data_IF_531303254005
#
_entry.id   IF_531303254005
#
_cell.length_a   1.000
_cell.length_b   1.000
_cell.length_c   1.000
_cell.angle_alpha   90.00
_cell.angle_beta   90.00
_cell.angle_gamma   90.00
#
_symmetry.space_group_name_H-M   'P 1'
#
loop_
_entity.id
_entity.type
_entity.pdbx_description
1 polymer ?
#
# COMPACT_ATOMS: atom_id res chain seq x y z
N UNK A 1 -16.29 -0.44 -41.04
CA UNK A 1 -15.73 0.71 -39.85
C UNK A 1 -16.40 1.57 -39.71
N UNK A 2 -17.57 1.24 -39.27
CA UNK A 2 -18.00 2.60 -38.45
C UNK A 2 -17.24 3.40 -37.84
N UNK A 3 -17.59 4.66 -38.15
CA UNK A 3 -16.68 5.87 -37.68
C UNK A 3 -17.56 5.99 -36.16
N UNK A 4 -17.55 5.10 -34.49
CA UNK A 4 -17.65 5.31 -34.12
C UNK A 4 -17.44 6.82 -33.30
N UNK A 5 -18.12 7.88 -32.76
CA UNK A 5 -18.08 9.05 -32.50
C UNK A 5 -17.75 9.04 -31.08
N UNK A 6 -16.18 9.26 -30.68
CA UNK A 6 -15.77 8.80 -29.29
C UNK A 6 -15.71 10.41 -28.63
N UNK A 7 -17.05 10.64 -27.57
CA UNK A 7 -16.97 11.63 -27.08
C UNK A 7 -16.25 11.65 -25.62
N UNK A 8 -15.12 12.73 -25.81
CA UNK A 8 -14.62 13.29 -24.87
C UNK A 8 -15.30 14.54 -24.15
N UNK A 9 -15.63 14.44 -22.75
CA UNK A 9 -16.25 15.81 -22.17
C UNK A 9 -14.82 16.24 -20.82
N UNK A 10 -14.88 17.48 -20.60
CA UNK A 10 -14.29 18.01 -20.04
C UNK A 10 -15.38 18.93 -19.20
N UNK A 11 -15.03 18.87 -17.78
CA UNK A 11 -15.61 19.78 -16.67
C UNK A 11 -15.42 20.96 -16.93
N UNK A 12 -15.65 22.23 -17.76
CA UNK A 12 -16.09 23.34 -17.25
C UNK A 12 -15.51 24.13 -16.63
N UNK A 13 -14.43 24.69 -15.62
CA UNK A 13 -14.47 25.61 -14.84
C UNK A 13 -14.91 26.92 -15.12
N UNK A 14 -16.22 26.88 -14.29
CA UNK A 14 -17.20 28.28 -14.49
C UNK A 14 -16.81 29.13 -13.85
N UNK A 15 -15.33 30.37 -14.73
CA UNK A 15 -14.51 31.53 -13.94
C UNK A 15 -16.42 32.52 -14.49
N UNK A 16 -16.68 32.93 -13.19
CA UNK A 16 -17.88 33.81 -13.77
C UNK A 16 -17.39 35.08 -14.09
N UNK A 17 -17.14 35.88 -15.19
CA UNK A 17 -17.27 37.08 -15.47
C UNK A 17 -18.13 37.52 -16.22
N UNK A 18 -18.85 38.72 -14.69
CA UNK A 18 -20.28 39.52 -15.60
C UNK A 18 -20.26 40.55 -17.12
N UNK A 19 -20.91 39.56 -17.92
CA UNK A 19 -21.90 40.98 -18.72
C UNK A 19 -23.25 40.45 -18.76
N UNK A 20 -24.01 41.69 -18.42
CA UNK A 20 -25.59 41.92 -18.55
C UNK A 20 -25.73 42.02 -19.96
N UNK A 21 -26.82 41.24 -20.66
CA UNK A 21 -27.93 41.48 -21.01
C UNK A 21 -28.72 40.18 -21.75
N UNK A 22 -30.36 40.68 -21.85
CA UNK A 22 -30.78 39.71 -22.71
C UNK A 22 -31.73 38.19 -21.90
N UNK A 23 -32.97 38.32 -21.54
CA UNK A 23 -33.86 37.75 -20.99
C UNK A 23 -34.37 36.71 -21.83
N UNK A 24 -33.83 35.35 -21.99
CA UNK A 24 -34.44 34.12 -22.28
C UNK A 24 -34.51 33.25 -21.70
N UNK A 25 -35.51 33.02 -20.48
CA UNK A 25 -35.98 32.06 -19.63
C UNK A 25 -35.91 30.41 -20.47
N UNK A 26 -34.25 30.36 -20.09
CA UNK A 26 -33.93 29.15 -20.96
C UNK A 26 -34.36 28.69 -18.84
N UNK A 27 -35.64 27.39 -19.35
CA UNK A 27 -35.82 26.55 -17.90
C UNK A 27 -34.38 25.46 -18.04
N UNK A 28 -33.77 25.25 -16.82
CA UNK A 28 -32.18 24.23 -17.00
C UNK A 28 -33.13 23.10 -17.02
N UNK A 29 -32.89 22.43 -17.96
CA UNK A 29 -33.33 20.97 -17.66
C UNK A 29 -32.31 20.51 -15.94
N UNK A 30 -32.92 19.68 -15.00
CA UNK A 30 -32.11 19.14 -14.35
C UNK A 30 -31.15 18.40 -15.36
N UNK A 31 -29.13 19.08 -14.59
CA UNK A 31 -28.46 18.68 -15.26
C UNK A 31 -28.37 17.04 -14.73
N UNK A 32 -28.74 15.83 -15.54
CA UNK A 32 -28.45 14.54 -15.39
C UNK A 32 -27.46 14.31 -14.46
N UNK A 33 -27.80 14.30 -12.81
CA UNK A 33 -26.60 13.67 -11.83
C UNK A 33 -25.86 12.74 -12.34
N UNK A 34 -24.76 13.46 -12.75
CA UNK A 34 -23.41 12.18 -12.70
C UNK A 34 -23.71 11.44 -11.54
N UNK A 35 -24.11 9.85 -11.69
CA UNK A 35 -23.93 9.57 -10.78
C UNK A 35 -23.02 9.03 -9.60
N UNK A 36 -23.19 9.72 -9.10
CA UNK A 36 -21.61 9.62 -8.47
C UNK A 36 -20.73 8.14 -8.39
N UNK A 37 -20.01 7.82 -8.98
CA UNK A 37 -19.66 6.60 -8.51
C UNK A 37 -18.81 6.59 -7.44
N UNK A 38 -19.13 5.05 -6.62
CA UNK A 38 -19.43 5.05 -5.17
C UNK A 38 -17.84 5.20 -4.91
N UNK A 39 -17.21 5.75 -4.03
CA UNK A 39 -15.99 5.26 -3.41
C UNK A 39 -14.70 6.63 -3.42
N UNK A 40 -13.45 6.37 -3.07
CA UNK A 40 -12.85 7.71 -3.42
C UNK A 40 -12.08 7.34 -4.10
N UNK A 41 -10.86 7.92 -4.95
CA UNK A 41 -10.24 7.87 -5.88
C UNK A 41 -9.06 8.86 -4.73
N UNK A 42 -7.66 8.03 -4.74
CA UNK A 42 -6.68 8.25 -3.92
C UNK A 42 -5.65 8.49 -5.48
N UNK A 43 -4.80 9.59 -4.98
CA UNK A 43 -4.34 10.13 -6.80
C UNK A 43 -2.91 10.85 -6.19
N UNK A 44 -1.92 11.32 -7.53
CA UNK A 44 -0.91 11.82 -7.41
C UNK A 44 -1.20 13.50 -7.85
N UNK A 45 -1.00 14.66 -7.46
CA UNK A 45 -0.88 16.04 -7.51
C UNK A 45 -0.21 16.72 -7.48
N UNK A 46 0.67 17.64 -7.88
CA UNK A 46 1.63 18.31 -7.70
C UNK A 46 2.54 18.13 -7.04
N UNK A 47 3.08 16.24 -7.24
CA UNK A 47 4.02 15.63 -6.43
C UNK A 47 3.76 15.52 -5.24
N UNK A 48 1.99 15.31 -4.31
CA UNK A 48 1.90 15.00 -3.43
C UNK A 48 0.11 14.21 -3.43
N UNK A 49 0.34 13.58 -2.34
CA UNK A 49 -1.14 11.91 -2.48
C UNK A 49 -1.91 13.45 -2.15
N UNK A 50 -3.03 13.10 -2.93
CA UNK A 50 -4.39 14.07 -2.77
C UNK A 50 -5.47 13.10 -2.69
N UNK A 51 -7.27 12.76 -2.64
CA UNK A 51 -8.01 12.22 -2.93
C UNK A 51 -9.53 12.94 -2.97
N UNK A 52 -9.93 12.06 -4.25
CA UNK A 52 -11.24 12.50 -4.83
C UNK A 52 -12.64 11.72 -4.29
N UNK A 53 -13.92 11.84 -4.61
CA UNK A 53 -14.91 11.20 -5.36
C UNK A 53 -14.81 10.62 -6.33
N UNK A 54 -15.47 9.30 -6.67
CA UNK A 54 -15.34 9.50 -7.89
C UNK A 54 -16.01 10.00 -9.42
N UNK A 55 -16.31 10.69 -9.02
CA UNK A 55 -16.40 12.10 -9.65
C UNK A 55 -15.60 13.28 -9.55
N UNK A 56 -14.36 13.30 -9.08
CA UNK A 56 -13.29 14.15 -9.26
C UNK A 56 -14.02 15.23 -8.19
N UNK A 57 -14.80 14.73 -7.29
CA UNK A 57 -14.95 15.98 -5.94
C UNK A 57 -14.90 15.98 -4.82
N UNK A 58 -15.40 16.61 -4.03
CA UNK A 58 -14.43 16.32 -2.56
C UNK A 58 -13.07 16.10 -2.66
N UNK A 59 -12.16 16.90 -3.71
CA UNK A 59 -10.72 16.83 -3.48
C UNK A 59 -10.12 17.54 -2.26
N UNK A 60 -9.24 16.55 -1.62
CA UNK A 60 -8.09 16.99 -0.39
C UNK A 60 -7.03 16.66 -0.76
N UNK A 61 -6.16 17.43 -0.26
CA UNK A 61 -4.55 16.98 -0.05
C UNK A 61 -4.47 16.32 1.15
N UNK A 62 -3.50 14.77 1.30
CA UNK A 62 -3.51 14.03 1.96
C UNK A 62 -2.25 14.01 2.70
N UNK A 63 -1.22 14.57 1.63
CA UNK A 63 0.30 14.75 2.04
C UNK A 63 0.96 16.38 1.50
N UNK A 64 1.80 16.65 2.27
CA UNK A 64 3.01 18.12 1.38
C UNK A 64 4.59 17.41 1.44
N UNK A 65 4.78 18.22 1.14
CA UNK A 65 6.37 18.09 1.12
C UNK A 65 6.68 17.54 0.34
N UNK A 66 6.03 16.62 -0.84
CA UNK A 66 6.48 15.93 -2.28
C UNK A 66 7.14 17.32 -2.56
N UNK A 67 8.09 16.81 -3.22
CA UNK A 67 9.19 17.40 -4.70
C UNK A 67 8.99 17.38 -5.91
N UNK A 68 9.22 17.72 -7.23
CA UNK A 68 9.80 17.08 -8.63
C UNK A 68 11.27 15.76 -7.92
N UNK A 69 11.94 16.47 -7.33
CA UNK A 69 13.08 15.18 -7.15
C UNK A 69 13.13 14.38 -6.00
N UNK A 70 11.89 14.61 -5.52
CA UNK A 70 11.57 13.20 -3.96
C UNK A 70 9.99 13.73 -3.94
N UNK A 71 9.11 12.99 -5.37
CA UNK A 71 7.67 13.12 -5.22
C UNK A 71 6.94 12.21 -4.16
N UNK A 72 5.74 12.11 -4.01
CA UNK A 72 5.26 11.16 -2.99
C UNK A 72 4.98 10.37 -4.66
N UNK A 73 4.47 8.47 -4.49
CA UNK A 73 4.24 7.81 -5.24
C UNK A 73 3.57 6.49 -4.57
N UNK A 74 3.06 6.41 -5.66
CA UNK A 74 2.07 4.87 -6.09
C UNK A 74 1.35 5.12 -4.65
N UNK A 75 0.46 5.75 -4.51
CA UNK A 75 -0.61 6.03 -3.77
C UNK A 75 -1.74 5.19 -3.88
N UNK A 76 -1.89 3.79 -2.36
CA UNK A 76 -2.82 3.16 -2.63
C UNK A 76 -4.35 3.48 -1.39
N UNK A 77 -5.29 3.12 -1.29
CA UNK A 77 -6.43 2.78 -0.83
C UNK A 77 -7.05 1.27 0.15
N UNK A 78 -7.05 1.07 1.16
CA UNK A 78 -7.99 0.51 2.01
C UNK A 78 -9.36 0.80 1.60
N UNK A 79 -10.42 -0.36 1.74
CA UNK A 79 -11.82 -0.18 1.81
C UNK A 79 -11.86 0.47 3.11
N UNK A 80 -11.54 0.82 3.98
CA UNK A 80 -11.81 1.66 5.31
C UNK A 80 -11.31 3.19 5.46
N UNK A 81 -10.54 3.25 4.09
CA UNK A 81 -10.36 4.46 3.97
C UNK A 81 -8.43 5.39 4.90
N UNK A 82 -7.92 3.91 4.69
CA UNK A 82 -6.30 3.93 5.33
C UNK A 82 -5.68 4.27 4.02
N UNK A 83 -4.38 5.33 3.53
CA UNK A 83 -3.89 5.61 2.58
C UNK A 83 -2.60 4.77 2.91
N UNK A 84 -1.95 4.34 1.80
CA UNK A 84 -0.71 4.24 1.83
C UNK A 84 -0.03 4.91 0.41
N UNK A 85 1.21 5.32 0.67
CA UNK A 85 2.23 5.94 -0.10
C UNK A 85 3.42 5.49 0.04
N UNK A 86 4.64 5.80 -0.91
CA UNK A 86 5.94 6.17 -0.80
C UNK A 86 6.51 7.68 -1.14
N UNK A 87 7.65 7.42 -0.17
CA UNK A 87 8.31 8.73 -0.09
C UNK A 87 9.61 8.45 0.67
N UNK A 88 10.54 9.03 -0.34
CA UNK A 88 12.07 8.95 0.01
C UNK A 88 12.75 7.73 0.78
N UNK A 89 11.90 6.45 -0.60
CA UNK A 89 11.67 5.10 -0.14
C UNK A 89 11.56 4.38 1.33
N UNK A 90 10.63 5.50 1.96
CA UNK A 90 9.71 4.29 2.98
C UNK A 90 8.48 4.31 2.70
N UNK A 91 7.67 3.62 3.49
CA UNK A 91 6.07 3.02 2.90
C UNK A 91 5.80 4.30 4.28
N UNK A 92 4.67 4.87 3.63
CA UNK A 92 3.97 6.13 4.94
C UNK A 92 2.27 5.15 4.70
N UNK A 93 1.95 4.62 6.13
CA UNK A 93 0.53 3.89 6.31
C UNK A 93 -0.30 5.39 7.06
N UNK A 94 -1.37 6.28 6.45
CA UNK A 94 -1.41 7.23 6.71
C UNK A 94 -3.36 7.54 6.75
N UNK A 95 -4.05 8.28 7.67
CA UNK A 95 -5.40 8.26 6.91
C UNK A 95 -5.69 8.91 6.19
N UNK A 96 -6.98 9.52 5.85
CA UNK A 96 -7.25 10.20 4.43
C UNK A 96 -7.32 11.80 5.15
N UNK A 97 -6.64 12.15 6.35
CA UNK A 97 -6.23 13.82 7.24
C UNK A 97 -4.98 13.74 7.01
N UNK A 98 -4.03 12.80 6.31
CA UNK A 98 -2.44 13.15 6.87
C UNK A 98 -1.88 12.81 7.71
N UNK A 99 -2.94 12.18 8.62
CA UNK A 99 -2.13 12.02 9.85
C UNK A 99 -1.68 10.46 10.03
N UNK A 100 -0.12 10.43 10.24
CA UNK A 100 0.63 8.80 10.50
C UNK A 100 0.02 7.99 11.15
N UNK A 101 -0.06 6.69 10.98
CA UNK A 101 -0.54 5.29 11.69
C UNK A 101 1.11 5.09 11.99
N UNK A 102 2.32 5.01 11.14
CA UNK A 102 3.24 4.60 10.91
C UNK A 102 3.96 4.59 10.07
N UNK A 103 5.20 4.83 9.58
CA UNK A 103 6.01 4.57 8.99
C UNK A 103 6.90 3.27 8.76
N UNK A 104 7.34 2.62 7.64
CA UNK A 104 7.28 1.49 7.30
C UNK A 104 8.65 1.80 6.39
N UNK A 105 9.79 0.96 6.99
CA UNK A 105 11.39 0.61 6.08
C UNK A 105 11.03 -0.84 5.87
N UNK A 106 10.60 -0.54 4.17
CA UNK A 106 10.47 -2.21 4.16
C UNK A 106 11.64 -3.13 3.63
N UNK A 107 11.61 -4.17 4.47
CA UNK A 107 12.24 -4.99 4.28
C UNK A 107 13.26 -5.68 3.21
N UNK A 108 14.87 -5.28 2.71
CA UNK A 108 15.42 -5.53 1.68
C UNK A 108 14.92 -6.73 0.77
N UNK A 109 14.84 -6.92 -0.28
CA UNK A 109 14.53 -7.94 -1.26
C UNK A 109 16.04 -8.20 -2.44
N UNK A 110 15.87 -9.85 -2.65
CA UNK A 110 16.59 -9.80 -3.38
C UNK A 110 15.93 -10.31 -4.86
N UNK A 111 16.51 -10.06 -6.31
CA UNK A 111 15.90 -10.59 -7.44
C UNK A 111 16.66 -12.00 -7.83
N UNK A 112 15.91 -12.19 -8.66
CA UNK A 112 16.31 -13.76 -9.11
C UNK A 112 18.00 -14.26 -9.54
N UNK A 113 18.76 -13.24 -9.56
CA UNK A 113 20.25 -13.51 -9.53
C UNK A 113 20.85 -12.88 -8.49
N UNK A 114 19.72 -12.65 -7.27
CA UNK A 114 19.86 -12.59 -6.01
C UNK A 114 20.89 -11.21 -5.52
N UNK A 115 20.55 -9.94 -6.91
CA UNK A 115 21.11 -8.96 -6.22
C UNK A 115 20.17 -8.12 -5.22
N UNK A 116 20.79 -7.53 -4.31
CA UNK A 116 20.19 -6.80 -3.68
C UNK A 116 19.35 -5.62 -4.11
N UNK A 117 17.84 -5.45 -3.31
CA UNK A 117 16.85 -4.11 -4.05
C UNK A 117 16.59 -3.87 -2.64
N UNK A 118 16.74 -2.09 -2.48
CA UNK A 118 16.11 -1.26 -0.90
C UNK A 118 16.31 -0.08 -0.98
N UNK A 119 15.56 -0.01 0.05
CA UNK A 119 15.81 2.17 0.32
C UNK A 119 14.90 2.76 -0.90
N UNK A 120 15.48 3.12 -1.36
CA UNK A 120 15.37 4.24 -2.94
C UNK A 120 15.06 3.68 -4.02
N UNK A 121 15.41 1.95 -4.10
CA UNK A 121 15.02 1.33 -5.26
C UNK A 121 13.51 0.99 -4.90
N UNK A 122 12.65 1.47 -4.23
CA UNK A 122 10.79 1.14 -3.91
C UNK A 122 10.32 2.39 -5.14
N UNK A 123 9.81 1.71 -5.58
CA UNK A 123 8.62 1.84 -7.11
C UNK A 123 7.34 2.15 -6.56
N UNK A 124 6.96 0.64 -6.31
CA UNK A 124 5.78 0.25 -5.85
C UNK A 124 5.00 0.30 -4.10
N UNK A 125 3.87 0.87 -3.99
CA UNK A 125 3.31 -0.04 -2.96
C UNK A 125 1.91 0.33 -2.76
N UNK A 126 1.45 -0.95 -2.74
CA UNK A 126 -0.37 -1.26 -2.59
C UNK A 126 -1.16 -2.02 -1.25
N UNK A 127 -1.53 -1.36 -0.59
CA UNK A 127 -2.39 -1.94 0.46
C UNK A 127 -3.77 -2.40 0.52
N UNK A 128 -3.92 -3.40 1.33
CA UNK A 128 -4.93 -4.87 0.70
C UNK A 128 -6.08 -4.05 0.58
N UNK A 129 -7.37 -4.59 0.88
CA UNK A 129 -8.89 -3.85 1.07
C UNK A 129 -9.00 -3.72 1.96
N UNK A 130 -8.93 -5.25 3.12
CA UNK A 130 -8.96 -4.84 4.89
C UNK A 130 -7.70 -4.46 5.37
N UNK A 131 -7.13 -3.41 4.59
CA UNK A 131 -5.65 -2.32 5.30
C UNK A 131 -4.82 -3.65 5.91
N UNK A 132 -4.82 -4.40 6.44
CA UNK A 132 -3.52 -5.10 6.84
C UNK A 132 -2.44 -5.59 6.69
N UNK A 133 -2.61 -5.61 5.43
CA UNK A 133 -1.06 -5.96 4.50
C UNK A 133 -0.77 -4.85 3.46
N UNK A 134 0.33 -4.86 3.37
CA UNK A 134 0.87 -3.75 2.14
C UNK A 134 2.00 -5.15 0.98
N UNK A 135 1.70 -4.39 0.25
CA UNK A 135 2.53 -5.43 -1.22
C UNK A 135 3.29 -4.16 -1.58
N UNK A 136 4.79 -4.32 -1.54
CA UNK A 136 5.83 -3.32 -1.82
C UNK A 136 6.17 -3.97 -3.03
N UNK A 137 7.20 -3.22 -4.29
CA UNK A 137 7.85 -3.59 -5.71
C UNK A 137 8.97 -2.77 -5.35
N UNK A 138 10.54 -3.65 -5.45
CA UNK A 138 11.34 -3.01 -5.28
C UNK A 138 11.92 -3.44 -6.76
N UNK A 139 12.19 -1.93 -7.53
CA UNK A 139 13.23 -1.94 -9.16
C UNK A 139 14.23 -0.90 -9.32
N UNK A 140 15.22 -1.26 -9.65
CA UNK A 140 16.91 -1.30 -10.12
C UNK A 140 17.41 -1.47 -11.94
N UNK A 141 17.63 -0.75 -12.14
CA UNK A 141 18.52 -0.92 -13.44
C UNK A 141 19.72 -0.44 -13.44
N UNK A 142 20.14 -1.97 -13.41
CA UNK A 142 22.02 -1.90 -13.51
C UNK A 142 22.48 -2.18 -15.12
N UNK A 143 23.07 -1.92 -16.05
CA UNK A 143 24.16 -1.68 -17.16
C UNK A 143 22.84 -2.07 -18.21
N UNK A 144 21.66 -1.47 -17.90
CA UNK A 144 20.78 -1.64 -18.62
C UNK A 144 19.74 -2.59 -18.55
N UNK A 145 19.89 -3.39 -17.68
CA UNK A 145 19.01 -4.89 -17.23
C UNK A 145 18.15 -4.41 -16.15
N UNK A 146 16.99 -4.40 -16.15
CA UNK A 146 15.67 -3.99 -14.79
C UNK A 146 15.93 -4.89 -14.46
N UNK A 147 16.45 -5.21 -12.82
CA UNK A 147 15.99 -5.89 -12.04
C UNK A 147 15.11 -5.17 -11.09
N UNK A 148 13.78 -6.44 -10.25
CA UNK A 148 12.76 -6.17 -9.96
C UNK A 148 12.33 -7.38 -8.76
N UNK A 149 11.67 -6.98 -7.77
CA UNK A 149 10.87 -8.00 -6.62
C UNK A 149 10.01 -7.52 -5.98
N UNK A 150 8.91 -8.49 -5.84
CA UNK A 150 7.57 -7.90 -5.03
C UNK A 150 7.91 -8.72 -3.59
N UNK A 151 7.47 -8.12 -2.57
CA UNK A 151 7.50 -8.65 -1.44
C UNK A 151 5.99 -7.65 -0.45
N UNK A 152 5.72 -8.61 0.86
CA UNK A 152 4.92 -8.74 1.23
C UNK A 152 4.84 -8.34 2.65
N UNK A 153 4.18 -7.22 3.51
CA UNK A 153 4.43 -7.04 4.57
C UNK A 153 3.26 -6.74 5.70
N UNK A 154 3.06 -6.95 6.60
CA UNK A 154 1.70 -6.46 7.74
C UNK A 154 1.81 -5.07 7.48
N UNK A 155 0.86 -4.39 7.85
CA UNK A 155 0.44 -3.27 7.16
C UNK A 155 1.18 -2.06 8.51
N UNK A 156 1.33 -2.38 10.00
CA UNK A 156 1.31 -2.32 10.90
C UNK A 156 2.80 -2.65 11.43
N UNK A 157 3.58 -3.37 10.53
CA UNK A 157 5.21 -3.49 10.87
C UNK A 157 5.71 -4.19 9.74
N UNK A 158 6.98 -4.29 9.27
CA UNK A 158 7.67 -4.97 8.71
C UNK A 158 7.70 -6.17 8.88
N UNK A 159 7.30 -7.22 8.08
CA UNK A 159 7.46 -8.49 8.10
C UNK A 159 9.03 -9.27 7.93
N UNK A 160 8.81 -10.13 7.66
CA UNK A 160 9.69 -11.18 7.56
C UNK A 160 9.00 -11.78 5.61
N UNK A 161 9.96 -11.00 4.76
CA UNK A 161 9.62 -11.24 3.11
C UNK A 161 9.25 -12.61 3.31
N UNK A 162 9.99 -13.80 3.61
CA UNK A 162 9.78 -14.92 3.71
C UNK A 162 8.48 -15.37 4.20
N UNK A 163 8.01 -14.71 4.61
CA UNK A 163 6.46 -15.07 5.95
C UNK A 163 5.35 -15.72 4.45
N UNK A 164 4.98 -14.56 3.79
CA UNK A 164 4.17 -14.69 1.98
C UNK A 164 4.91 -15.00 1.30
N UNK A 165 6.59 -14.83 1.09
CA UNK A 165 7.09 -15.42 -0.14
C UNK A 165 7.25 -13.90 -1.09
N UNK A 166 8.36 -14.20 -1.75
CA UNK A 166 8.46 -13.16 -2.63
C UNK A 166 8.30 -13.35 -4.05
N UNK A 167 7.64 -12.73 -4.87
CA UNK A 167 7.23 -12.09 -6.41
C UNK A 167 8.42 -11.74 -7.20
N UNK A 168 9.00 -12.16 -8.23
CA UNK A 168 9.80 -11.76 -9.03
C UNK A 168 8.96 -10.77 -10.36
N UNK A 169 7.55 -9.96 -9.84
CA UNK A 169 6.91 -9.79 -10.82
C UNK A 169 6.50 -7.92 -10.14
N UNK A 170 6.08 -7.12 -10.95
CA UNK A 170 5.95 -6.05 -10.36
C UNK A 170 4.89 -5.41 -10.55
N UNK A 171 3.93 -3.92 -10.30
CA UNK A 171 3.07 -3.62 -10.10
C UNK A 171 2.11 -4.41 -9.42
N UNK A 172 1.73 -4.70 -8.14
CA UNK A 172 0.92 -5.66 -7.30
C UNK A 172 -0.68 -4.73 -7.28
N UNK A 173 -1.51 -5.58 -7.52
CA UNK A 173 -3.09 -4.77 -7.28
C UNK A 173 -3.25 -5.99 -6.52
N UNK A 174 -4.60 -5.40 -5.31
CA UNK A 174 -4.83 -7.05 -4.97
C UNK A 174 -6.83 -7.15 -5.09
N UNK A 175 -6.60 -8.53 -5.89
CA UNK A 175 -8.02 -8.57 -6.26
C UNK A 175 -8.66 -9.60 -5.21
N UNK A 176 -7.56 -9.95 -3.59
CA UNK A 176 -8.65 -10.28 -2.39
C UNK A 176 -7.69 -9.91 -1.37
N UNK A 177 -7.88 -9.94 -0.16
CA UNK A 177 -6.78 -9.82 1.41
C UNK A 177 -5.82 -10.40 1.28
N UNK A 178 -5.79 -11.79 0.14
CA UNK A 178 -4.70 -12.91 0.26
C UNK A 178 -4.24 -13.21 -1.37
N UNK A 179 -4.63 -12.44 -2.34
CA UNK A 179 -3.92 -12.68 -3.78
C UNK A 179 -3.82 -11.45 -4.54
N UNK A 180 -2.91 -11.43 -5.12
CA UNK A 180 -2.19 -9.94 -5.79
C UNK A 180 -2.55 -10.26 -7.16
N UNK A 181 -2.78 -9.61 -8.57
CA UNK A 181 -2.31 -9.52 -9.43
C UNK A 181 -1.17 -8.79 -10.03
N UNK A 182 -0.05 -9.23 -10.64
CA UNK A 182 1.25 -8.42 -10.59
C UNK A 182 1.66 -8.83 -12.36
N UNK A 183 2.05 -7.83 -12.89
CA UNK A 183 2.91 -7.42 -14.05
C UNK A 183 3.86 -8.35 -14.00
N UNK A 184 4.11 -8.77 -15.35
CA UNK A 184 5.41 -9.45 -16.03
C UNK A 184 5.96 -8.39 -17.07
N UNK A 185 6.89 -7.48 -17.07
CA UNK A 185 7.83 -7.09 -17.70
C UNK A 185 8.69 -7.80 -18.94
N UNK A 186 8.04 -7.46 -20.38
CA UNK A 186 9.46 -8.44 -21.34
C UNK A 186 8.70 -9.70 -20.86
N UNK A 187 6.97 -10.22 -21.00
CA UNK A 187 6.48 -11.31 -21.20
C UNK A 187 5.20 -11.29 -21.36
N UNK A 188 4.52 -11.33 -21.96
CA UNK A 188 3.05 -11.54 -22.24
C UNK A 188 2.44 -12.92 -21.32
N UNK A 189 2.78 -12.70 -19.81
CA UNK A 189 2.33 -13.65 -19.38
C UNK A 189 1.94 -13.26 -17.74
N UNK A 190 0.66 -13.20 -17.21
CA UNK A 190 0.08 -12.56 -16.58
C UNK A 190 -0.01 -13.35 -15.27
N UNK A 191 0.20 -12.84 -14.10
CA UNK A 191 0.56 -13.59 -12.99
C UNK A 191 -0.89 -13.33 -12.10
N UNK A 192 -1.30 -14.00 -11.02
CA UNK A 192 -1.51 -14.26 -9.56
C UNK A 192 -0.91 -14.91 -8.78
N UNK A 193 -0.82 -14.63 -7.68
CA UNK A 193 -0.36 -14.19 -6.38
C UNK A 193 -0.73 -14.78 -5.13
N UNK A 194 -1.10 -16.17 -4.71
CA UNK A 194 -1.73 -16.31 -3.72
C UNK A 194 -0.63 -16.43 -2.35
N UNK A 195 -0.63 -15.34 -1.66
CA UNK A 195 0.08 -15.06 -0.33
C UNK A 195 0.66 -16.19 -0.02
N UNK A 196 2.04 -16.41 0.25
CA UNK A 196 2.44 -17.72 1.03
C UNK A 196 1.73 -19.05 0.48
N UNK A 197 1.38 -19.05 -0.68
CA UNK A 197 0.94 -20.49 -1.35
C UNK A 197 1.55 -21.00 -2.47
N UNK A 198 0.90 -19.82 -3.87
CA UNK A 198 1.80 -20.08 -5.24
C UNK A 198 1.88 -19.23 -5.86
N UNK A 199 2.21 -19.15 -6.64
CA UNK A 199 2.35 -18.37 -7.92
C UNK A 199 1.52 -18.94 -9.33
N UNK A 200 0.79 -18.15 -9.19
CA UNK A 200 -0.60 -19.08 -10.86
C UNK A 200 -0.03 -18.02 -11.92
N UNK A 201 0.69 -18.95 -13.19
CA UNK A 201 0.61 -18.23 -14.66
C UNK A 201 -0.91 -18.39 -14.95
N UNK A 202 -1.55 -17.44 -15.50
CA UNK A 202 -2.92 -17.29 -15.56
C UNK A 202 -3.64 -16.88 -16.94
N UNK A 203 -3.52 -15.68 -17.64
CA UNK A 203 -3.25 -15.76 -19.20
C UNK A 203 -1.97 -14.88 -19.31
N UNK A 204 -2.17 -15.22 -21.51
CA UNK A 204 -1.64 -14.29 -21.95
C UNK A 204 -2.73 -13.90 -23.06
N UNK A 205 -2.29 -12.38 -23.26
CA UNK A 205 -2.83 -11.71 -24.72
C UNK A 205 -3.38 -12.88 -25.96
N UNK A 206 -2.22 -13.38 -26.14
CA UNK A 206 -2.29 -14.71 -27.40
C UNK A 206 -3.24 -15.52 -27.41
N UNK A 207 -3.97 -15.43 -26.08
CA UNK A 207 -5.50 -16.24 -25.60
C UNK A 207 -6.43 -15.43 -26.46
N UNK A 208 -6.45 -14.38 -26.98
CA UNK A 208 -7.63 -13.66 -28.00
C UNK A 208 -6.92 -12.83 -29.20
N UNK A 209 -5.66 -12.55 -28.87
CA UNK A 209 -4.90 -11.81 -29.73
C UNK A 209 -4.10 -12.45 -30.58
N UNK A 210 -3.99 -12.43 -31.74
CA UNK A 210 -2.45 -12.97 -32.62
C UNK A 210 -1.31 -11.61 -32.74
N UNK A 211 -1.74 -10.20 -32.43
CA UNK A 211 -0.94 -9.38 -32.57
C UNK A 211 -0.58 -8.56 -31.05
N UNK A 212 -0.51 -10.18 -30.22
CA UNK A 212 -0.18 -9.61 -28.65
C UNK A 212 0.71 -8.56 -28.21
N UNK A 213 0.28 -7.68 -27.60
CA UNK A 213 1.25 -6.81 -26.60
C UNK A 213 1.51 -6.94 -25.29
N UNK A 214 2.54 -6.35 -24.54
CA UNK A 214 2.63 -5.81 -22.95
C UNK A 214 1.45 -5.84 -22.50
N UNK A 215 0.81 -6.33 -21.20
CA UNK A 215 0.06 -6.08 -20.53
C UNK A 215 0.54 -5.97 -19.26
N UNK A 216 0.45 -4.54 -18.75
CA UNK A 216 0.40 -3.91 -17.52
C UNK A 216 0.00 -3.48 -16.64
N UNK A 217 -0.21 -3.00 -15.55
CA UNK A 217 -1.13 -2.18 -14.32
C UNK A 217 -2.21 -2.73 -14.12
N UNK A 218 -2.40 -3.90 -14.29
CA UNK A 218 -3.89 -5.00 -13.80
C UNK A 218 -4.42 -4.53 -12.80
N UNK A 219 -5.83 -4.60 -13.38
CA UNK A 219 -6.03 -4.29 -12.04
C UNK A 219 -7.82 -5.36 -12.03
N UNK A 220 -8.02 -5.84 -11.29
CA UNK A 220 -9.83 -6.92 -10.93
C UNK A 220 -10.83 -6.41 -9.74
N UNK A 221 -11.51 -5.83 -10.91
CA UNK A 221 -12.74 -5.51 -10.34
C UNK A 221 -13.01 -6.50 -8.62
N UNK A 222 -13.86 -6.00 -7.91
CA UNK A 222 -14.50 -6.18 -6.50
C UNK A 222 -15.20 -7.69 -6.76
N UNK A 223 -16.02 -7.79 -7.70
CA UNK A 223 -16.78 -8.74 -7.81
C UNK A 223 -16.32 -9.34 -8.62
N UNK A 224 -15.25 -9.84 -9.36
CA UNK A 224 -14.10 -10.38 -10.17
C UNK A 224 -14.62 -10.94 -11.42
N UNK A 225 -15.78 -9.74 -12.03
CA UNK A 225 -16.34 -9.84 -13.33
C UNK A 225 -15.40 -9.35 -14.63
N UNK A 226 -14.67 -8.35 -14.30
CA UNK A 226 -13.72 -7.75 -15.19
C UNK A 226 -12.25 -7.47 -14.27
N UNK A 227 -11.57 -7.42 -15.80
CA UNK A 227 -9.86 -7.32 -15.20
C UNK A 227 -9.38 -5.83 -16.26
N UNK A 228 -8.94 -4.77 -15.84
CA UNK A 228 -8.57 -3.64 -16.80
C UNK A 228 -7.06 -3.70 -17.16
N UNK A 229 -6.56 -3.28 -17.90
CA UNK A 229 -4.91 -3.37 -18.27
C UNK A 229 -4.62 -2.42 -18.70
N UNK A 230 -3.39 -1.76 -18.95
CA UNK A 230 -2.85 -1.19 -19.83
C UNK A 230 -2.20 -1.64 -20.77
N UNK A 231 -2.47 -1.76 -22.27
CA UNK A 231 -1.60 -2.45 -23.14
C UNK A 231 -0.85 -2.37 -23.89
N UNK A 232 0.06 -2.74 -24.61
CA UNK A 232 1.27 -1.84 -25.27
C UNK A 232 2.56 -1.23 -24.81
N UNK A 233 3.45 -0.91 -25.33
CA UNK A 233 4.76 0.05 -25.04
C UNK A 233 4.72 1.70 -25.13
N UNK A 234 5.79 2.02 -24.78
CA UNK A 234 5.50 3.36 -24.11
C UNK A 234 5.62 4.08 -25.58
N UNK A 235 4.68 5.04 -25.98
CA UNK A 235 4.00 6.07 -26.88
C UNK A 235 2.89 4.96 -27.89
N UNK A 236 2.74 4.06 -27.09
CA UNK A 236 1.86 3.23 -27.82
C UNK A 236 0.48 2.03 -27.13
N UNK A 237 0.71 3.39 -26.00
CA UNK A 237 -0.60 2.69 -24.73
C UNK A 237 -1.73 2.65 -25.03
N UNK A 238 -2.64 1.87 -24.78
CA UNK A 238 -4.34 1.18 -24.77
C UNK A 238 -4.87 1.00 -23.21
N UNK A 239 -5.94 1.51 -23.00
CA UNK A 239 -7.04 0.60 -22.19
C UNK A 239 -7.25 -0.25 -22.38
N UNK A 240 -7.38 -1.84 -21.87
CA UNK A 240 -7.92 -3.09 -22.44
C UNK A 240 -9.21 -2.97 -20.91
N UNK A 241 -10.27 -3.78 -21.89
CA UNK A 241 -11.25 -4.13 -20.56
C UNK A 241 -11.50 -5.65 -20.87
N UNK A 242 -11.35 -6.63 -20.02
CA UNK A 242 -11.32 -8.20 -20.37
C UNK A 242 -12.46 -8.51 -19.20
N UNK A 243 -13.38 -9.16 -20.20
CA UNK A 243 -14.30 -9.83 -19.15
C UNK A 243 -13.37 -11.17 -18.40
N UNK A 244 -13.78 -11.25 -17.37
CA UNK A 244 -13.48 -12.72 -16.81
C UNK A 244 -14.62 -13.91 -16.37
N UNK A 245 -14.03 -15.29 -16.67
CA UNK A 245 -14.62 -16.17 -16.91
C UNK A 245 -14.43 -17.07 -15.72
N UNK A 246 -15.85 -17.25 -15.06
CA UNK A 246 -15.66 -18.47 -13.76
C UNK A 246 -15.22 -17.29 -12.31
N UNK A 247 -14.83 -18.28 -11.47
CA UNK A 247 -14.10 -17.38 -10.44
C UNK A 247 -12.72 -17.03 -10.27
N UNK A 248 -12.15 -15.60 -10.75
CA UNK A 248 -11.16 -15.52 -10.80
C UNK A 248 -10.56 -14.88 -9.01
N UNK A 249 -11.30 -14.67 -8.18
CA UNK A 249 -11.19 -14.24 -6.79
C UNK A 249 -10.18 -15.37 -6.10
N UNK A 250 -11.09 -16.42 -6.16
CA UNK A 250 -10.33 -17.79 -5.07
C UNK A 250 -10.19 -19.34 -5.77
N UNK A 251 -10.55 -19.18 -7.31
CA UNK A 251 -9.78 -20.23 -8.02
C UNK A 251 -8.33 -20.58 -7.93
N UNK A 252 -8.00 -21.73 -8.15
CA UNK A 252 -6.68 -22.35 -8.18
C UNK A 252 -5.64 -22.20 -9.38
N UNK A 253 -7.25 -22.06 -10.34
CA UNK A 253 -6.71 -22.39 -12.08
C UNK A 253 -8.16 -21.62 -12.64
N UNK A 254 -8.30 -19.96 -12.27
CA UNK A 254 -8.92 -19.22 -12.74
C UNK A 254 -8.81 -19.26 -14.73
N UNK A 255 -9.86 -19.31 -15.31
CA UNK A 255 -10.18 -19.13 -16.63
C UNK A 255 -9.44 -18.37 -17.34
N UNK A 256 -9.08 -17.68 -18.69
CA UNK A 256 -8.49 -16.84 -19.13
C UNK A 256 -10.02 -16.04 -19.54
N UNK A 257 -9.36 -14.94 -19.65
CA UNK A 257 -10.43 -13.57 -19.87
C UNK A 257 -10.55 -13.51 -21.30
N UNK A 258 -11.48 -12.52 -21.92
CA UNK A 258 -12.12 -12.30 -23.15
C UNK A 258 -11.80 -10.70 -23.04
N UNK A 259 -11.25 -10.37 -24.48
CA UNK A 259 -10.96 -9.05 -24.94
C UNK A 259 -12.91 -8.90 -25.36
N UNK A 260 -12.87 -7.85 -24.36
CA UNK A 260 -14.27 -6.62 -24.85
C UNK A 260 -14.07 -5.32 -25.30
N UNK A 261 -13.49 -4.57 -25.23
CA UNK A 261 -12.93 -3.36 -25.73
C UNK A 261 -11.68 -3.00 -25.22
N UNK A 262 -10.92 -2.09 -26.28
CA UNK A 262 -9.56 -1.30 -25.74
C UNK A 262 -10.15 0.22 -26.64
N UNK A 263 -10.80 0.90 -25.62
CA UNK A 263 -11.87 2.11 -25.82
C UNK A 263 -10.74 3.30 -26.32
N UNK A 264 -9.58 3.27 -25.83
CA UNK A 264 -8.45 4.44 -25.76
C UNK A 264 -7.25 4.01 -26.41
N UNK A 265 -6.19 4.51 -27.52
CA UNK A 265 -5.44 3.89 -27.78
C UNK A 265 -4.89 5.73 -28.51
N UNK A 266 -3.45 5.54 -28.20
CA UNK A 266 -2.83 7.19 -29.25
C UNK A 266 -1.99 8.03 -27.63
N UNK A 267 -1.96 7.30 -26.74
CA UNK A 267 -1.40 8.42 -25.52
C UNK A 267 -0.76 7.70 -24.47
N UNK A 268 0.34 8.05 -23.59
CA UNK A 268 0.43 7.94 -22.44
C UNK A 268 -0.09 7.58 -21.42
N UNK A 269 -1.14 6.33 -20.97
CA UNK A 269 -2.28 6.05 -20.49
C UNK A 269 -1.46 5.18 -19.55
N UNK A 270 -1.96 5.10 -18.03
CA UNK A 270 -1.55 4.40 -17.00
C UNK A 270 -1.88 4.26 -16.13
N UNK A 271 -1.50 3.27 -14.99
CA UNK A 271 -2.80 2.86 -14.26
C UNK A 271 -4.35 2.67 -13.93
N UNK A 272 -4.79 1.92 -14.50
CA UNK A 272 -6.18 1.96 -14.67
C UNK A 272 -6.78 1.29 -13.74
N UNK A 273 -7.67 1.86 -13.13
CA UNK A 273 -8.43 1.54 -11.51
C UNK A 273 -9.71 1.39 -11.79
N UNK A 274 -10.43 0.19 -11.24
CA UNK A 274 -12.00 0.13 -11.17
C UNK A 274 -12.71 0.49 -10.00
N UNK A 275 -13.98 1.18 -10.21
CA UNK A 275 -15.04 1.12 -9.26
C UNK A 275 -15.65 0.66 -8.49
N UNK A 276 -15.73 0.57 -7.07
CA UNK A 276 -15.83 -0.37 -6.52
C UNK A 276 -17.08 -0.78 -6.48
N UNK A 277 -17.82 -0.17 -7.27
CA UNK A 277 -19.04 -1.50 -7.79
C UNK A 277 -18.89 -2.25 -9.19
N UNK A 278 -18.23 -2.15 -9.83
CA UNK A 278 -17.14 -2.56 -10.76
C UNK A 278 -17.90 -2.22 -12.11
N UNK A 279 -18.72 -0.81 -12.31
CA UNK A 279 -19.19 -0.37 -13.24
C UNK A 279 -18.62 0.82 -13.92
N UNK A 280 -17.39 1.22 -13.32
CA UNK A 280 -16.96 1.99 -13.92
C UNK A 280 -14.97 2.07 -14.48
N UNK A 281 -14.30 2.81 -15.34
CA UNK A 281 -12.75 2.69 -14.95
C UNK A 281 -12.15 4.29 -15.16
N UNK A 282 -11.56 4.44 -14.09
CA UNK A 282 -10.87 5.50 -14.35
C UNK A 282 -9.14 5.10 -14.55
N UNK A 283 -8.17 6.60 -15.39
CA UNK A 283 -6.99 5.85 -15.90
C UNK A 283 -6.25 7.32 -15.94
N UNK A 284 -4.89 7.47 -15.79
CA UNK A 284 -4.05 8.61 -15.89
C UNK A 284 -4.04 8.80 -17.20
N UNK A 285 -4.20 9.80 -17.78
CA UNK A 285 -3.88 10.56 -19.13
C UNK A 285 -2.43 11.61 -18.78
N UNK A 286 -1.92 12.37 -19.33
CA UNK A 286 -1.34 13.51 -19.21
C UNK A 286 -1.33 15.07 -18.86
N UNK A 287 -3.20 14.91 -19.33
CA UNK A 287 -3.58 16.00 -18.70
C UNK A 287 -4.59 15.69 -17.40
N UNK A 288 -4.80 14.66 -16.84
CA UNK A 288 -5.45 14.79 -15.52
C UNK A 288 -5.86 12.84 -15.85
N UNK A 289 -6.82 12.40 -14.50
CA UNK A 289 -7.40 11.63 -14.79
C UNK A 289 -9.15 11.23 -15.26
N UNK A 290 -9.05 10.09 -16.18
CA UNK A 290 -10.32 10.23 -16.92
C UNK A 290 -10.74 9.03 -16.51
N UNK A 291 -12.66 9.20 -16.95
CA UNK A 291 -13.00 7.77 -16.46
C UNK A 291 -14.35 7.50 -17.53
N UNK A 292 -14.44 6.01 -17.16
CA UNK A 292 -15.51 5.85 -18.26
C UNK A 292 -16.25 4.53 -17.59
N UNK A 293 -17.56 4.63 -18.12
CA UNK A 293 -18.54 3.21 -17.65
C UNK A 293 -18.05 2.28 -18.78
N UNK A 294 -18.28 1.02 -17.68
CA UNK A 294 -17.83 -0.06 -18.48
C UNK A 294 -19.07 -0.41 -19.75
N UNK A 295 -19.56 -0.05 -19.01
CA UNK A 295 -21.37 -0.64 -19.53
C UNK A 295 -21.24 0.20 -21.36
N UNK A 296 -20.76 1.38 -21.25
CA UNK A 296 -20.77 2.36 -22.27
C UNK A 296 -19.81 1.33 -23.48
N UNK A 297 -18.50 1.09 -22.98
CA UNK A 297 -17.36 0.50 -23.60
C UNK A 297 -18.00 -1.25 -24.38
N UNK A 298 -18.65 -1.84 -23.59
CA UNK A 298 -19.31 -3.06 -23.90
C UNK A 298 -20.67 -3.00 -25.13
N UNK A 299 -21.27 -1.67 -24.97
CA UNK A 299 -21.94 -1.37 -26.06
C UNK A 299 -21.48 -0.69 -27.38
N UNK A 300 -20.09 -0.52 -27.20
CA UNK A 300 -19.38 0.24 -28.51
C UNK A 300 -19.37 1.80 -28.77
N UNK A 301 -20.19 2.29 -27.66
CA UNK A 301 -19.94 3.71 -27.61
C UNK A 301 -19.80 4.39 -26.66
N UNK A 302 -18.15 4.55 -26.22
CA UNK A 302 -17.37 4.27 -24.70
C UNK A 302 -17.56 6.70 -24.87
N UNK A 303 -17.71 6.64 -23.55
CA UNK A 303 -18.30 8.48 -23.08
C UNK A 303 -16.49 8.28 -22.34
N UNK A 304 -15.78 9.37 -22.33
CA UNK A 304 -14.75 9.86 -21.18
C UNK A 304 -15.08 10.92 -20.69
N UNK A 305 -15.62 10.92 -19.60
CA UNK A 305 -15.25 12.50 -18.56
C UNK A 305 -13.93 12.34 -17.80
N UNK A 306 -12.93 13.96 -18.49
CA UNK A 306 -12.08 14.25 -17.58
C UNK A 306 -12.55 14.75 -15.82
N UNK A 307 -12.24 13.60 -15.43
CA UNK A 307 -12.80 13.65 -13.28
C UNK A 307 -11.70 14.82 -12.76
N UNK A 308 -10.54 14.46 -13.22
CA UNK A 308 -9.25 15.30 -12.24
C UNK A 308 -8.50 15.74 -12.80
N UNK A 309 -8.25 16.87 -13.06
CA UNK A 309 -7.23 17.92 -13.97
C UNK A 309 -6.07 18.00 -13.25
N UNK A 310 -5.10 17.39 -13.90
CA UNK A 310 -3.64 17.21 -13.65
C UNK A 310 -3.40 15.96 -12.34
N UNK A 311 -4.22 15.35 -11.88
CA UNK A 311 -3.98 13.80 -11.22
C UNK A 311 -3.20 12.86 -12.29
N UNK A 312 -2.30 12.24 -11.74
CA UNK A 312 -1.92 10.88 -12.12
C UNK A 312 -1.72 9.86 -11.04
N UNK A 313 -1.64 8.96 -11.43
CA UNK A 313 -1.24 7.35 -10.31
C UNK A 313 -2.65 7.04 -9.61
N UNK A 314 -4.19 7.08 -9.87
CA UNK A 314 -4.94 6.65 -9.56
C UNK A 314 -5.21 4.99 -8.71
N UNK A 315 -5.77 5.26 -7.84
CA UNK A 315 -6.38 4.18 -7.44
C UNK A 315 -7.90 4.23 -6.31
N UNK A 316 -8.60 3.67 -6.75
CA UNK A 316 -9.98 3.57 -6.36
C UNK A 316 -10.73 2.50 -5.42
N UNK A 317 -10.71 3.17 -4.36
CA UNK A 317 -11.04 2.31 -3.29
C UNK A 317 -12.87 2.61 -3.02
N UNK A 318 -13.07 1.40 -1.76
CA UNK A 318 -14.71 1.39 -1.33
C UNK A 318 -14.82 2.37 -0.37
N UNK A 319 -13.43 2.94 0.10
CA UNK A 319 -13.41 4.20 1.24
C UNK A 319 -14.93 5.27 0.59
N UNK A 320 -15.38 5.90 1.76
CA UNK A 320 -16.20 7.07 1.61
C UNK A 320 -14.90 8.26 1.37
N UNK A 321 -15.13 9.62 0.77
CA UNK A 321 -14.37 10.34 1.57
C UNK A 321 -14.80 10.97 2.37
N UNK A 322 -13.66 11.52 3.70
CA UNK A 322 -13.60 11.91 5.11
C UNK A 322 -13.50 10.67 5.98
N UNK A 323 -14.34 9.32 5.59
CA UNK A 323 -14.29 8.40 6.21
C UNK A 323 -12.97 7.80 6.09
N UNK A 324 -12.27 7.31 7.62
CA UNK A 324 -11.53 7.39 7.69
C UNK A 324 -11.15 6.68 9.22
N UNK A 325 -10.52 5.78 9.61
CA UNK A 325 -9.51 5.42 10.90
C UNK A 325 -9.09 6.57 11.66
N UNK A 326 -9.00 6.83 12.90
CA UNK A 326 -8.24 7.62 13.51
C UNK A 326 -6.74 6.98 13.79
N UNK A 327 -6.10 7.79 13.98
CA UNK A 327 -4.38 7.87 14.28
C UNK A 327 -4.86 7.47 15.88
N UNK A 328 -4.37 6.45 16.52
CA UNK A 328 -3.84 6.49 17.38
C UNK A 328 -3.50 7.58 18.65
N UNK A 329 -3.89 7.86 19.01
CA UNK A 329 -3.41 9.66 19.73
C UNK A 329 -2.30 9.37 20.62
N UNK A 330 -1.08 9.68 20.55
CA UNK A 330 0.36 9.18 21.05
C UNK A 330 -0.09 8.83 22.18
N UNK A 331 0.43 7.63 23.26
CA UNK A 331 0.20 7.27 24.20
C UNK A 331 -0.80 5.98 23.99
N UNK A 332 -1.48 5.95 23.36
CA UNK A 332 -2.31 4.28 23.51
C UNK A 332 -2.00 3.36 22.21
N UNK A 333 -0.69 3.44 21.88
CA UNK A 333 -0.72 2.10 21.34
C UNK A 333 -0.76 0.93 22.31
N UNK A 334 -1.47 -0.10 22.83
CA UNK A 334 -2.15 -0.40 24.01
C UNK A 334 -0.15 -0.79 24.59
N UNK A 335 -0.03 0.07 25.30
CA UNK A 335 1.31 -0.14 26.20
C UNK A 335 0.66 -1.86 27.30
N UNK A 336 2.02 -2.25 27.30
CA UNK A 336 2.03 -3.66 27.74
C UNK A 336 1.80 -3.30 29.89
N UNK A 337 0.75 -4.14 29.94
CA UNK A 337 -0.06 -4.10 31.32
C UNK A 337 0.34 -5.34 32.11
N UNK A 338 1.48 -5.09 32.95
CA UNK A 338 1.73 -6.30 33.72
C UNK A 338 1.00 -6.78 34.13
N UNK A 339 0.48 -8.95 34.20
CA UNK A 339 -0.77 -9.33 34.24
C UNK A 339 0.32 -10.03 35.68
N UNK A 340 1.51 -10.12 35.90
CA UNK A 340 2.84 -10.41 36.75
C UNK A 340 3.70 -10.01 36.61
N UNK A 341 3.86 -8.85 38.38
CA UNK A 341 5.28 -8.49 38.21
C UNK A 341 5.93 -9.57 37.82
N UNK A 342 6.78 -8.17 37.66
CA UNK A 342 8.67 -8.52 37.21
C UNK A 342 9.46 -8.82 38.83
N UNK A 343 10.46 -9.80 38.65
CA UNK A 343 10.79 -9.85 39.95
C UNK A 343 12.05 -10.25 39.95
N UNK A 344 13.43 -9.95 40.85
CA UNK A 344 14.86 -10.48 40.66
C UNK A 344 15.08 -11.20 41.82
N UNK A 345 15.80 -12.14 41.82
CA UNK A 345 15.95 -13.32 42.95
C UNK A 345 17.32 -13.34 42.95
N UNK A 346 18.21 -13.75 44.58
CA UNK A 346 19.41 -13.71 44.72
C UNK A 346 19.51 -12.83 45.49
N UNK A 347 21.21 -13.19 45.69
CA UNK A 347 21.40 -12.22 47.36
C UNK A 347 23.17 -11.79 46.19
N UNK A 348 22.75 -10.17 46.84
CA UNK A 348 23.79 -9.19 45.99
C UNK A 348 25.15 -9.10 46.63
N UNK A 349 26.07 -10.17 46.37
CA UNK A 349 27.20 -10.95 46.95
C UNK A 349 28.11 -11.51 45.90
N UNK A 350 29.69 -10.70 45.80
CA UNK A 350 30.61 -11.33 45.20
C UNK A 350 30.65 -12.68 45.37
N UNK A 351 30.13 -13.24 43.99
CA UNK A 351 30.69 -14.33 43.28
C UNK A 351 29.29 -15.45 43.24
N UNK A 352 28.17 -14.99 44.03
CA UNK A 352 26.53 -15.44 43.49
C UNK A 352 26.50 -15.15 42.14
N UNK A 353 24.79 -15.15 41.74
CA UNK A 353 24.04 -15.13 40.69
C UNK A 353 22.91 -14.33 41.11
N UNK A 354 22.56 -13.28 40.67
CA UNK A 354 21.20 -12.54 40.78
C UNK A 354 20.35 -13.08 39.14
N UNK A 355 19.02 -13.33 39.41
CA UNK A 355 18.21 -13.45 38.10
C UNK A 355 16.87 -12.84 37.88
N UNK A 356 16.78 -12.54 37.28
CA UNK A 356 15.27 -11.94 36.61
C UNK A 356 14.64 -12.61 36.15
N UNK A 357 13.18 -12.23 36.46
CA UNK A 357 12.08 -13.16 35.78
C UNK A 357 10.91 -11.76 35.03
N UNK A 358 10.63 -11.92 33.91
CA UNK A 358 10.18 -10.73 33.37
C UNK A 358 8.59 -10.76 33.67
N UNK A 359 8.30 -11.60 34.30
CA UNK A 359 6.56 -11.67 34.74
C UNK A 359 5.99 -12.09 33.68
N UNK A 360 4.27 -11.55 33.13
CA UNK A 360 3.70 -12.09 32.34
C UNK A 360 2.70 -10.41 32.21
N UNK A 361 2.56 -10.21 31.08
CA UNK A 361 2.22 -8.65 30.57
C UNK A 361 1.00 -9.41 29.48
N UNK A 362 -0.28 -8.55 29.48
CA UNK A 362 -1.05 -7.96 28.29
C UNK A 362 -0.99 -7.21 27.72
N UNK A 363 -1.05 -6.90 26.05
CA UNK A 363 -0.97 -8.12 25.13
C UNK A 363 0.16 -9.21 25.20
N UNK A 364 -0.05 -9.97 25.33
CA UNK A 364 1.30 -11.20 25.33
C UNK A 364 2.60 -10.92 24.25
N UNK A 365 3.76 -10.27 25.35
CA UNK A 365 5.06 -9.91 24.31
C UNK A 365 5.45 -10.98 23.49
N UNK A 366 6.16 -10.68 22.48
CA UNK A 366 6.96 -11.63 21.41
C UNK A 366 8.46 -11.60 21.76
N UNK A 367 8.80 -10.52 22.30
CA UNK A 367 10.33 -10.23 22.96
C UNK A 367 10.53 -9.61 24.09
N UNK A 368 11.34 -10.11 25.06
CA UNK A 368 11.89 -9.65 25.85
C UNK A 368 13.93 -9.83 26.07
N UNK A 369 13.56 -8.57 26.33
CA UNK A 369 15.46 -8.38 26.74
C UNK A 369 15.61 -7.66 28.02
N UNK A 370 17.35 -7.85 28.45
CA UNK A 370 17.62 -7.74 29.20
C UNK A 370 18.73 -6.92 29.63
N UNK A 371 18.68 -5.89 30.20
CA UNK A 371 20.41 -5.53 30.35
C UNK A 371 20.86 -5.17 31.92
N UNK A 372 21.92 -5.79 32.30
CA UNK A 372 22.01 -5.39 34.09
C UNK A 372 22.62 -3.71 34.01
N UNK A 373 22.88 -3.71 35.25
CA UNK A 373 23.19 -2.01 35.03
C UNK A 373 23.65 -2.27 37.11
N UNK A 374 25.32 -1.52 36.37
CA UNK A 374 25.71 -0.99 37.99
C UNK A 374 25.46 0.72 38.02
N UNK A 375 25.19 0.97 39.46
CA UNK A 375 25.14 2.46 39.36
C UNK A 375 24.08 3.05 38.47
N UNK A 376 22.92 2.32 37.86
CA UNK A 376 22.23 2.63 36.84
C UNK A 376 23.12 2.83 35.45
N UNK A 377 24.45 2.34 35.26
CA UNK A 377 24.85 2.53 34.03
C UNK A 377 24.55 0.85 33.45
N UNK A 378 24.84 0.69 32.09
CA UNK A 378 24.93 -0.65 31.66
C UNK A 378 26.04 -1.46 31.95
N UNK A 379 26.14 -2.67 32.33
CA UNK A 379 27.39 -3.23 32.25
C UNK A 379 27.62 -3.86 31.00
N UNK A 380 28.51 -3.53 30.40
CA UNK A 380 28.84 -4.19 28.89
C UNK A 380 28.59 -5.80 28.73
N UNK A 381 27.93 -6.24 27.36
CA UNK A 381 27.75 -7.78 27.72
C UNK A 381 26.52 -8.52 28.56
N UNK A 382 26.34 -7.88 29.68
CA UNK A 382 25.29 -8.24 30.33
C UNK A 382 23.92 -8.21 30.37
N UNK A 383 23.63 -9.18 29.23
CA UNK A 383 22.04 -8.96 28.83
C UNK A 383 21.10 -10.43 28.68
N UNK A 384 22.14 -11.16 29.55
CA UNK A 384 21.25 -12.26 30.11
C UNK A 384 20.02 -11.80 31.14
N UNK A 385 19.57 -13.04 31.37
CA UNK A 385 18.37 -13.36 32.44
C UNK A 385 19.11 -12.85 33.71
N UNK A 386 19.96 -13.68 33.73
CA UNK A 386 21.35 -13.85 34.84
C UNK A 386 22.34 -13.10 35.15
N UNK A 387 22.79 -12.81 36.03
CA UNK A 387 23.81 -12.16 36.62
C UNK A 387 24.93 -12.80 37.41
N UNK A 388 26.47 -12.91 37.34
CA UNK A 388 27.16 -13.53 38.10
C UNK A 388 27.99 -11.70 38.53
N UNK A 389 27.41 -11.78 40.01
CA UNK A 389 28.22 -10.55 40.69
C UNK A 389 29.60 -11.06 40.57
N UNK A 390 30.50 -9.57 40.39
CA UNK A 390 32.02 -9.91 40.08
C UNK A 390 32.65 -9.09 41.07
N UNK A 391 33.79 -9.07 41.30
CA UNK A 391 34.76 -8.08 42.68
C UNK A 391 33.98 -6.85 41.89
N UNK A 392 33.88 -6.48 40.69
CA UNK A 392 33.87 -4.63 40.20
C UNK A 392 32.48 -4.11 40.80
N UNK A 393 31.74 -5.46 41.17
CA UNK A 393 30.24 -4.80 41.64
C UNK A 393 30.85 -4.70 43.56
N UNK A 394 31.64 -5.08 44.17
CA UNK A 394 31.60 -5.00 45.40
C UNK A 394 31.25 -3.48 45.94
N UNK A 395 30.24 -3.33 47.16
CA UNK A 395 29.97 -1.87 47.64
C UNK A 395 28.93 -0.79 46.46
N UNK A 396 28.93 -1.48 45.32
CA UNK A 396 27.95 -0.97 44.16
C UNK A 396 26.48 -1.40 44.49
N UNK A 397 25.65 -0.67 43.37
CA UNK A 397 24.53 -0.90 43.33
C UNK A 397 24.32 -1.93 42.23
N UNK A 398 23.44 -2.87 41.66
CA UNK A 398 22.84 -3.79 41.31
C UNK A 398 21.46 -3.76 40.40
N UNK A 399 20.53 -3.32 39.35
CA UNK A 399 19.76 -4.16 39.44
C UNK A 399 19.66 -4.04 37.50
N UNK A 400 18.44 -4.31 37.17
CA UNK A 400 18.58 -5.23 35.36
C UNK A 400 16.92 -3.92 35.25
N UNK A 401 17.53 -3.61 34.23
CA UNK A 401 16.40 -3.46 32.87
C UNK A 401 16.11 -4.35 32.14
N UNK A 402 14.73 -4.62 31.74
CA UNK A 402 13.72 -5.28 30.87
C UNK A 402 13.32 -4.34 29.92
N UNK A 403 12.82 -4.65 28.91
CA UNK A 403 12.70 -4.26 27.74
C UNK A 403 11.63 -5.09 27.37
N UNK A 404 10.08 -5.00 27.36
CA UNK A 404 9.52 -5.72 26.76
C UNK A 404 8.54 -5.00 25.30
N UNK A 405 8.37 -5.89 24.06
CA UNK A 405 8.37 -5.89 23.06
C UNK A 405 7.40 -7.03 21.98
N UNK A 406 6.33 -6.09 21.55
CA UNK A 406 5.92 -7.05 20.17
C UNK A 406 5.62 -5.47 19.51
N UNK A 407 5.70 -6.59 17.95
CA UNK A 407 4.88 -5.75 16.63
C UNK A 407 3.96 -5.13 16.80
N UNK A 408 3.94 -3.54 16.35
CA UNK A 408 2.53 -2.93 16.64
C UNK A 408 2.56 -2.01 17.80
N UNK A 409 3.27 -2.65 18.85
CA UNK A 409 2.91 -2.07 20.69
C UNK A 409 4.15 -0.82 21.06
N UNK A 410 3.82 0.00 21.29
CA UNK A 410 4.49 0.53 22.30
C UNK A 410 5.78 -0.28 22.88
N UNK A 411 6.94 -0.33 22.96
CA UNK A 411 7.86 -1.21 23.50
C UNK A 411 8.13 -0.21 25.32
N UNK A 412 7.49 -1.68 25.78
CA UNK A 412 7.52 -0.81 27.65
C UNK A 412 8.84 -1.34 28.58
N UNK A 413 9.20 -0.29 29.23
CA UNK A 413 10.83 -1.16 29.88
C UNK A 413 10.15 -0.95 31.45
N UNK A 414 10.82 -1.66 32.15
CA UNK A 414 10.95 -1.98 33.61
C UNK A 414 12.42 -2.39 34.53
N UNK A 415 12.62 -1.45 35.82
CA UNK A 415 13.95 -1.77 36.14
C UNK A 415 13.56 -2.05 37.51
N UNK A 416 14.88 -2.80 37.90
CA UNK A 416 13.89 -3.15 39.13
C UNK A 416 15.08 -2.40 40.23
N UNK A 417 14.48 -2.35 42.04
CA UNK A 417 15.10 -2.25 42.68
C UNK A 417 16.28 -2.23 42.56
N UNK A 418 17.55 -1.66 42.92
CA UNK A 418 18.98 -1.78 43.15
C UNK A 418 19.33 -2.62 44.66
N UNK A 419 19.89 -3.08 44.19
CA UNK A 419 20.21 -4.29 45.36
C UNK A 419 21.80 -3.64 45.51
N UNK A 420 22.56 -3.72 46.78
CA UNK A 420 23.52 -3.18 47.11
C UNK A 420 24.50 -4.32 47.33
N UNK A 421 25.61 -4.47 46.67
CA UNK A 421 26.42 -6.22 46.52
C UNK A 421 27.54 -5.55 48.19
N UNK A 422 27.12 -6.60 48.88
CA UNK A 422 27.95 -6.34 50.58
C UNK A 422 29.22 -6.42 50.40
N UNK A 423 29.93 -5.20 51.07
CA UNK A 423 31.33 -4.89 51.25
C UNK A 423 31.81 -6.50 52.07
#
# INVERSE_FOLDING_TARGET
>A
MSLVTTARRALAGTAVAGVLAGLASIVPLPEASAVSAPGAIVYIKDHNVWLADGAGGQARQVTTGGTPGDPWQSPTQSDAGVVVAHHSGLIYRMNQRGEVFNVIDPPDLVDVENNVLQGRDLTETAISPDGTKIAYTYAKVWYGIKHWATGYTAAGYASDPAYWGVSFQDKPSWVTNNRVILSVWNRLDNHLYDLGQRDIRWFDERVYRADAKELSDFEVSRNGAWTVATRGDVGDESIVVLRNHGDVLTSPDPANPTLVCEPVGDGALHEPTIAPDSASVAWAEPDGIWRMSIQDCVDDNPVFDLIIPGGSDPTWSAATVGVTPDVPQGGQNGAFTATTAPKVKGQAKVGKVLKAKAGAWSPAPTAVSYQWLRNGKPIKKAKKASYRVTRKDRGKRISVRLTISRPGLASTTWTSAPKKVKR
#
